data_IF_098326195824
#
_entry.id   IF_098326195824
#
_cell.length_a   1.000
_cell.length_b   1.000
_cell.length_c   1.000
_cell.angle_alpha   90.00
_cell.angle_beta   90.00
_cell.angle_gamma   90.00
#
_symmetry.space_group_name_H-M   'P 1'
#
loop_
_entity.id
_entity.type
_entity.pdbx_description
1 polymer ?
#
# COMPACT_ATOMS: atom_id res chain seq x y z
N UNK A 1 -21.74 26.17 18.49
CA UNK A 1 -22.28 25.40 17.10
C UNK A 1 -22.82 24.19 17.25
N UNK A 2 -23.89 23.65 16.15
CA UNK A 2 -24.27 22.12 16.62
C UNK A 2 -23.31 21.49 15.72
N UNK A 3 -23.49 20.20 15.65
CA UNK A 3 -22.53 19.62 15.08
C UNK A 3 -23.06 19.03 13.34
N UNK A 4 -24.15 19.42 13.24
CA UNK A 4 -24.72 19.62 12.09
C UNK A 4 -24.47 21.19 11.05
N UNK A 5 -23.87 21.82 11.93
CA UNK A 5 -23.27 23.45 11.19
C UNK A 5 -21.85 23.31 10.85
N UNK A 6 -20.97 22.47 11.91
CA UNK A 6 -19.93 21.86 12.05
C UNK A 6 -19.05 21.57 10.54
N UNK A 7 -20.26 20.04 10.38
CA UNK A 7 -19.93 19.85 8.93
C UNK A 7 -20.38 20.26 7.82
N UNK A 8 -21.54 21.03 7.68
CA UNK A 8 -21.68 21.80 6.48
C UNK A 8 -20.42 23.04 6.20
N UNK A 9 -20.21 23.68 7.19
CA UNK A 9 -18.76 24.72 7.42
C UNK A 9 -17.57 23.67 6.72
N UNK A 10 -17.58 22.86 7.27
CA UNK A 10 -15.62 22.05 6.75
C UNK A 10 -16.21 21.67 5.00
N UNK A 11 -17.58 21.16 4.72
CA UNK A 11 -17.51 20.44 3.74
C UNK A 11 -17.64 21.87 2.59
N UNK A 12 -18.21 22.93 2.80
CA UNK A 12 -17.87 24.01 1.62
C UNK A 12 -16.70 25.09 1.75
N UNK A 13 -15.97 24.62 2.76
CA UNK A 13 -14.37 24.58 2.66
C UNK A 13 -13.89 23.96 2.05
N UNK A 14 -14.01 22.57 2.23
CA UNK A 14 -13.35 21.92 0.84
C UNK A 14 -13.81 22.10 -0.72
N UNK A 15 -15.01 22.28 -0.55
CA UNK A 15 -15.67 22.48 -1.62
C UNK A 15 -15.23 23.75 -2.83
N UNK A 16 -14.93 24.42 -1.64
CA UNK A 16 -13.71 25.77 -1.99
C UNK A 16 -12.56 25.89 -2.31
N UNK A 17 -11.98 25.12 -1.71
CA UNK A 17 -10.33 24.76 -1.95
C UNK A 17 -10.35 24.12 -3.11
N UNK A 18 -10.88 23.40 -3.32
CA UNK A 18 -10.99 21.84 -4.59
C UNK A 18 -11.98 22.00 -5.83
N UNK A 19 -12.17 23.11 -6.01
CA UNK A 19 -13.33 23.30 -7.06
C UNK A 19 -12.71 23.89 -8.69
N UNK A 20 -11.17 23.64 -8.52
CA UNK A 20 -10.50 23.53 -9.61
C UNK A 20 -9.82 22.25 -9.98
N UNK A 21 -10.31 21.27 -9.23
CA UNK A 21 -9.94 19.70 -9.64
C UNK A 21 -10.59 19.20 -10.94
N UNK A 22 -10.46 19.83 -12.33
CA UNK A 22 -11.17 19.28 -13.10
C UNK A 22 -10.80 17.71 -13.50
N UNK A 23 -11.49 16.49 -12.77
CA UNK A 23 -11.34 15.65 -13.19
C UNK A 23 -11.59 15.51 -14.64
N UNK A 24 -11.78 15.80 -16.03
CA UNK A 24 -12.12 15.50 -16.99
C UNK A 24 -10.99 15.62 -17.69
N UNK A 25 -9.79 16.28 -17.58
CA UNK A 25 -8.69 16.58 -18.15
C UNK A 25 -7.57 15.05 -18.37
N UNK A 26 -7.79 14.82 -17.64
CA UNK A 26 -7.38 12.89 -17.63
C UNK A 26 -7.73 12.14 -18.89
N UNK A 27 -7.39 11.76 -19.53
CA UNK A 27 -7.72 10.73 -20.40
C UNK A 27 -7.00 9.22 -19.87
N UNK A 28 -7.24 8.51 -19.07
CA UNK A 28 -6.94 7.48 -18.36
C UNK A 28 -7.13 6.79 -19.93
N UNK A 29 -5.65 6.33 -20.31
CA UNK A 29 -5.33 5.46 -21.31
C UNK A 29 -5.36 4.11 -20.47
N UNK A 30 -6.61 3.31 -20.12
CA UNK A 30 -6.40 2.50 -19.46
C UNK A 30 -5.92 0.93 -20.63
N UNK A 31 -4.46 0.59 -20.38
CA UNK A 31 -3.81 0.01 -20.99
C UNK A 31 -4.04 -1.44 -20.34
N UNK A 32 -5.19 -2.14 -20.76
CA UNK A 32 -5.71 -3.39 -20.15
C UNK A 32 -4.23 -4.35 -21.21
N UNK A 33 -3.34 -5.19 -20.00
CA UNK A 33 -2.15 -6.13 -21.10
C UNK A 33 -3.18 -7.22 -20.99
N UNK A 34 -3.92 -7.33 -22.32
CA UNK A 34 -4.27 -9.00 -22.94
C UNK A 34 -3.06 -9.63 -23.20
N UNK A 35 -3.10 -10.62 -23.38
CA UNK A 35 -2.70 -11.93 -23.80
C UNK A 35 -1.80 -11.46 -24.85
N UNK A 36 0.04 -12.15 -24.81
CA UNK A 36 1.05 -13.16 -24.89
C UNK A 36 1.18 -12.44 -26.78
N UNK A 37 1.96 -12.35 -27.14
CA UNK A 37 3.23 -12.97 -28.19
C UNK A 37 4.18 -12.41 -28.27
N UNK A 38 5.60 -13.22 -28.87
CA UNK A 38 6.82 -12.60 -29.16
C UNK A 38 6.89 -11.90 -30.42
N UNK A 39 7.91 -11.16 -30.43
CA UNK A 39 8.50 -11.30 -31.62
C UNK A 39 9.58 -10.03 -31.31
N UNK A 40 10.80 -10.24 -31.80
CA UNK A 40 12.30 -9.15 -31.76
C UNK A 40 11.96 -9.11 -32.88
N UNK A 41 12.12 -7.03 -32.63
CA UNK A 41 12.78 -5.88 -33.72
C UNK A 41 13.01 -5.32 -33.27
N UNK A 42 14.46 -4.41 -33.15
CA UNK A 42 15.27 -3.21 -32.96
C UNK A 42 14.63 -2.17 -33.77
N UNK A 43 14.52 -1.18 -33.49
CA UNK A 43 15.06 0.22 -33.67
C UNK A 43 15.30 1.67 -32.55
N UNK A 44 16.29 1.44 -32.63
CA UNK A 44 17.27 2.56 -31.75
C UNK A 44 16.63 4.11 -32.43
N UNK A 45 16.35 5.33 -32.23
CA UNK A 45 17.15 5.97 -30.71
C UNK A 45 16.22 7.84 -31.04
N UNK A 46 15.98 8.46 -29.62
CA UNK A 46 16.38 9.78 -29.76
C UNK A 46 16.07 10.05 -28.15
N UNK A 47 17.15 10.29 -27.40
CA UNK A 47 17.65 10.87 -25.99
C UNK A 47 16.45 12.39 -26.32
N UNK A 48 16.24 13.00 -25.36
CA UNK A 48 16.86 13.46 -24.11
C UNK A 48 15.09 13.37 -23.00
N UNK A 49 15.42 13.63 -21.77
CA UNK A 49 15.92 14.45 -20.81
C UNK A 49 15.68 13.91 -19.17
N UNK A 50 16.24 13.72 -18.28
CA UNK A 50 16.16 13.24 -16.83
C UNK A 50 15.73 13.81 -15.88
N UNK A 51 14.63 12.95 -15.20
CA UNK A 51 13.80 13.15 -14.24
C UNK A 51 14.03 11.62 -13.74
N UNK A 52 15.09 11.27 -12.48
CA UNK A 52 15.35 10.14 -11.79
C UNK A 52 14.29 9.82 -11.14
N UNK A 53 12.88 9.15 -11.42
CA UNK A 53 12.62 8.58 -10.41
C UNK A 53 13.12 7.01 -9.93
N UNK A 54 13.78 6.56 -9.42
CA UNK A 54 14.57 5.55 -9.66
C UNK A 54 13.32 4.04 -8.86
N UNK A 55 13.06 3.51 -10.06
CA UNK A 55 12.43 2.23 -10.12
C UNK A 55 12.70 1.40 -9.53
N UNK A 56 12.71 1.00 -7.99
CA UNK A 56 13.03 -0.13 -7.36
C UNK A 56 12.17 -0.80 -7.50
N UNK A 57 12.14 -1.84 -8.51
CA UNK A 57 11.24 -2.93 -8.57
C UNK A 57 11.80 -4.28 -7.39
N UNK A 58 10.82 -4.02 -6.28
CA UNK A 58 11.68 -5.02 -4.88
C UNK A 58 10.53 -5.60 -4.94
N UNK A 59 11.34 -6.40 -6.34
CA UNK A 59 10.74 -8.20 -5.71
C UNK A 59 11.67 -8.42 -4.30
N UNK A 60 10.93 -8.31 -3.34
CA UNK A 60 11.30 -9.32 -1.75
C UNK A 60 10.89 -10.20 -1.61
N UNK A 61 11.21 -11.50 -2.40
CA UNK A 61 11.09 -12.66 -1.75
C UNK A 61 12.29 -12.68 -0.73
N UNK A 62 12.28 -12.70 0.50
CA UNK A 62 13.37 -12.63 1.78
C UNK A 62 12.91 -12.88 2.47
N UNK A 63 12.96 -14.44 3.06
CA UNK A 63 12.95 -14.75 4.44
C UNK A 63 13.33 -14.30 5.49
N UNK A 64 12.75 -13.25 5.46
CA UNK A 64 13.96 -12.44 6.54
C UNK A 64 13.73 -12.65 7.99
N UNK A 65 14.67 -12.60 8.63
CA UNK A 65 15.63 -13.71 9.87
C UNK A 65 14.45 -12.17 10.91
N UNK A 66 13.44 -13.10 11.64
CA UNK A 66 12.66 -11.61 12.20
C UNK A 66 13.26 -11.14 13.59
N UNK A 67 14.28 -11.67 13.52
CA UNK A 67 15.24 -11.71 14.53
C UNK A 67 15.93 -10.39 15.07
N UNK A 68 16.25 -9.84 14.29
CA UNK A 68 17.11 -8.17 14.44
C UNK A 68 16.08 -7.23 13.64
N UNK A 69 14.89 -6.60 14.11
CA UNK A 69 14.56 -5.60 13.14
C UNK A 69 14.89 -4.30 14.09
N UNK A 70 14.91 -3.07 13.56
CA UNK A 70 15.18 -1.65 14.08
C UNK A 70 13.87 -1.00 14.42
N UNK A 71 13.60 -0.58 15.62
CA UNK A 71 11.81 -0.56 16.02
C UNK A 71 11.68 1.12 15.32
N UNK A 72 11.19 0.88 14.24
CA UNK A 72 10.82 2.07 13.72
C UNK A 72 9.33 2.63 14.25
N UNK A 73 9.50 3.95 15.51
CA UNK A 73 8.45 4.44 15.68
C UNK A 73 8.19 5.01 15.17
N UNK A 74 7.08 4.82 14.43
CA UNK A 74 6.16 5.48 12.68
C UNK A 74 4.97 4.42 13.07
N UNK A 75 3.75 5.43 12.67
CA UNK A 75 2.49 4.93 13.17
C UNK A 75 2.20 3.62 11.54
N UNK A 76 2.44 2.17 11.81
CA UNK A 76 2.33 1.33 11.06
C UNK A 76 1.00 0.77 10.60
N UNK A 77 0.51 0.99 9.33
CA UNK A 77 -0.27 0.76 8.46
C UNK A 77 -0.64 -0.67 8.30
N UNK A 78 -1.98 -0.99 7.90
CA UNK A 78 -2.51 -2.29 7.26
C UNK A 78 -2.81 -2.32 6.06
N UNK A 79 -2.25 -3.07 5.24
CA UNK A 79 -1.99 -3.08 3.72
C UNK A 79 -2.69 -4.39 3.30
N UNK A 80 -3.54 -4.76 2.38
CA UNK A 80 -3.63 -5.68 1.69
C UNK A 80 -2.45 -6.65 0.73
N UNK A 81 -2.15 -7.70 1.08
CA UNK A 81 -1.10 -8.44 0.32
C UNK A 81 -1.57 -8.74 -0.88
N UNK A 82 -0.74 -8.45 -2.24
CA UNK A 82 -1.04 -9.14 -3.32
C UNK A 82 -0.99 -10.42 -3.58
N UNK A 83 -0.45 -11.14 -2.11
CA UNK A 83 -0.27 -12.61 -2.62
C UNK A 83 -1.02 -13.32 -2.04
N UNK A 84 -0.96 -15.36 -1.90
CA UNK A 84 -2.14 -15.56 -1.26
C UNK A 84 -1.81 -15.31 0.41
N UNK A 85 -2.90 -15.70 1.23
CA UNK A 85 -3.34 -15.39 2.65
C UNK A 85 -2.19 -15.89 3.14
N UNK A 86 -1.74 -15.13 4.29
CA UNK A 86 -0.23 -15.54 5.17
C UNK A 86 -1.12 -15.88 6.10
N UNK A 87 -0.09 -16.49 7.20
CA UNK A 87 -0.42 -16.75 8.72
C UNK A 87 -0.18 -15.43 9.61
N UNK A 88 -1.34 -15.52 10.14
CA UNK A 88 -1.15 -14.09 11.18
C UNK A 88 0.08 -14.53 12.09
N UNK A 89 1.29 -13.81 11.99
CA UNK A 89 2.26 -13.84 13.24
C UNK A 89 1.76 -13.59 14.93
N UNK A 90 1.34 -12.83 14.99
CA UNK A 90 0.67 -12.93 16.63
C UNK A 90 0.08 -14.11 16.88
N UNK A 91 -1.00 -14.80 16.40
CA UNK A 91 -2.04 -15.56 16.20
C UNK A 91 -1.33 -16.63 16.61
N UNK A 92 -0.17 -17.31 15.24
CA UNK A 92 0.35 -18.31 15.39
C UNK A 92 1.62 -18.56 16.66
N UNK A 93 2.41 -17.38 16.99
CA UNK A 93 3.14 -17.17 18.45
C UNK A 93 2.60 -17.09 19.36
N UNK A 94 1.57 -16.39 20.19
CA UNK A 94 1.09 -16.11 21.30
C UNK A 94 -0.30 -17.01 21.61
N UNK A 95 -1.37 -17.40 20.68
CA UNK A 95 -2.07 -17.84 20.72
C UNK A 95 -2.28 -19.63 20.47
N UNK A 96 -0.85 -19.51 19.89
CA UNK A 96 -0.58 -20.89 19.00
C UNK A 96 -2.01 -21.50 17.98
N UNK A 97 -2.74 -20.47 17.03
CA UNK A 97 -3.94 -20.69 16.46
C UNK A 97 -3.25 -20.22 14.99
N UNK A 98 -3.71 -21.36 14.25
CA UNK A 98 -3.18 -21.11 12.72
C UNK A 98 -4.17 -20.11 12.09
N UNK A 99 -4.13 -18.97 12.52
CA UNK A 99 -5.65 -18.58 11.48
C UNK A 99 -4.19 -17.60 10.68
N UNK A 100 -5.49 -17.26 9.28
CA UNK A 100 -4.75 -16.80 8.10
C UNK A 100 -5.31 -15.48 7.62
N UNK A 101 -4.94 -14.43 7.34
CA UNK A 101 -4.96 -13.01 6.72
C UNK A 101 -4.73 -12.78 5.76
N UNK A 102 -5.15 -12.01 5.28
CA UNK A 102 -4.97 -10.99 3.70
C UNK A 102 -4.30 -9.89 4.32
N UNK A 103 -3.79 -9.39 5.65
CA UNK A 103 -3.41 -7.83 6.08
C UNK A 103 -1.82 -8.32 6.20
N UNK A 104 -0.93 -7.52 6.06
CA UNK A 104 0.61 -7.21 6.24
C UNK A 104 0.49 -6.03 6.59
N UNK A 105 1.55 -5.50 7.48
CA UNK A 105 1.75 -4.10 7.91
C UNK A 105 3.16 -3.67 6.88
N UNK A 106 2.70 -2.40 6.68
CA UNK A 106 3.74 -2.07 5.43
C UNK A 106 5.02 -2.47 5.70
N UNK A 107 5.49 -1.64 6.79
CA UNK A 107 6.22 -1.00 7.47
C UNK A 107 7.43 -2.46 7.74
N UNK A 108 6.22 -3.45 8.28
CA UNK A 108 6.82 -4.53 9.28
C UNK A 108 6.58 -5.65 8.37
N UNK A 109 6.15 -5.79 7.17
CA UNK A 109 5.69 -6.96 6.49
C UNK A 109 5.47 -8.23 7.07
N UNK A 110 5.03 -8.34 8.08
CA UNK A 110 4.48 -9.36 8.89
C UNK A 110 2.88 -9.30 8.71
N UNK A 111 2.57 -10.61 8.43
CA UNK A 111 1.02 -11.02 7.94
C UNK A 111 0.50 -10.88 9.51
N UNK A 112 -1.03 -9.66 9.97
CA UNK A 112 -1.84 -9.69 11.08
C UNK A 112 -2.52 -9.73 11.35
N UNK A 113 -3.76 -10.70 11.91
CA UNK A 113 -5.01 -9.81 11.81
C UNK A 113 -5.50 -8.06 12.06
N UNK A 114 -6.32 -8.13 11.57
CA UNK A 114 -6.81 -6.43 11.71
C UNK A 114 -7.38 -6.33 12.97
N UNK A 115 -7.60 -7.23 13.41
CA UNK A 115 -8.58 -7.29 14.59
C UNK A 115 -7.94 -7.73 15.73
N UNK A 116 -7.38 -6.71 16.56
CA UNK A 116 -6.88 -7.07 18.21
C UNK A 116 -5.22 -7.49 17.55
N UNK A 117 -4.86 -8.26 16.91
CA UNK A 117 -3.41 -8.46 16.49
C UNK A 117 -2.45 -7.62 16.07
N UNK A 118 -3.11 -6.38 15.49
CA UNK A 118 -2.44 -5.68 14.11
C UNK A 118 -2.26 -4.37 15.81
N UNK A 119 -3.23 -4.10 16.83
CA UNK A 119 -2.73 -2.99 17.79
C UNK A 119 -1.53 -3.63 18.66
N UNK A 120 -1.94 -4.68 18.68
CA UNK A 120 -1.20 -5.42 19.99
C UNK A 120 0.35 -5.69 19.80
N UNK A 121 0.72 -6.32 18.04
CA UNK A 121 1.89 -6.47 18.12
C UNK A 121 2.46 -4.80 17.56
N UNK A 122 1.99 -3.59 17.39
CA UNK A 122 2.42 -2.50 16.90
C UNK A 122 2.26 -1.82 18.39
N UNK A 123 1.98 -2.10 19.97
CA UNK A 123 2.24 -1.66 21.05
C UNK A 123 3.03 -0.09 21.33
N UNK A 124 2.58 0.69 21.01
CA UNK A 124 3.73 2.32 20.95
C UNK A 124 4.63 1.51 23.03
#
# INVERSE_FOLDING_TARGET
>A
MSHRQFRTILAEGLLKTYRHIDLTTESRLITRPCGRQTTNMMMTTMTTTTTTTTTTTIRRNTKLSLMNRPIVDGNHFPMRATAKRGRCWWCSNKQKVLTRTVWQCIECGVYLCIIGCFRDFHKP
#
